data_IF_327273119815
#
_entry.id   IF_327273119815
#
_cell.length_a   1.000
_cell.length_b   1.000
_cell.length_c   1.000
_cell.angle_alpha   90.00
_cell.angle_beta   90.00
_cell.angle_gamma   90.00
#
_symmetry.space_group_name_H-M   'P 1'
#
loop_
_entity.id
_entity.type
_entity.pdbx_description
1 polymer ?
#
# COMPACT_ATOMS: atom_id res chain seq x y z
N UNK A 1 -14.23 27.30 -10.10
CA UNK A 1 -13.58 25.75 -10.22
C UNK A 1 -13.15 25.58 -8.50
N UNK A 2 -13.76 25.29 -7.62
CA UNK A 2 -13.54 24.41 -6.73
C UNK A 2 -13.56 23.50 -6.35
N UNK A 3 -14.09 22.40 -7.33
CA UNK A 3 -14.07 20.86 -7.35
C UNK A 3 -12.27 20.75 -7.55
N UNK A 4 -11.85 20.81 -8.87
CA UNK A 4 -10.37 20.94 -9.00
C UNK A 4 -9.52 20.82 -7.96
N UNK A 5 -9.80 22.31 -7.10
CA UNK A 5 -8.80 22.33 -6.36
C UNK A 5 -9.09 21.43 -5.27
N UNK A 6 -9.99 21.09 -4.57
CA UNK A 6 -10.31 19.97 -3.58
C UNK A 6 -9.47 18.72 -4.11
N UNK A 7 -9.75 18.34 -5.59
CA UNK A 7 -8.79 16.91 -5.85
C UNK A 7 -7.34 17.11 -5.89
N UNK A 8 -6.64 18.03 -6.38
CA UNK A 8 -5.41 18.49 -6.71
C UNK A 8 -5.06 18.40 -5.03
N UNK A 9 -5.62 18.90 -4.06
CA UNK A 9 -4.88 18.71 -2.57
C UNK A 9 -4.58 17.35 -1.78
N UNK A 10 -6.24 16.60 -2.44
CA UNK A 10 -6.17 15.13 -1.68
C UNK A 10 -5.66 14.26 -2.45
N UNK A 11 -5.10 14.67 -3.68
CA UNK A 11 -4.40 13.62 -4.35
C UNK A 11 -2.44 13.29 -4.06
N UNK A 12 -2.03 14.33 -2.74
CA UNK A 12 -0.78 14.35 -2.90
C UNK A 12 -0.83 13.04 -2.10
N UNK A 13 0.56 12.69 -2.07
CA UNK A 13 0.80 11.71 -1.59
C UNK A 13 1.35 11.39 0.11
N UNK A 14 0.90 13.12 -0.08
CA UNK A 14 1.50 13.46 1.79
C UNK A 14 0.14 13.24 2.10
N UNK A 15 -1.04 13.80 1.62
CA UNK A 15 -2.53 13.78 1.83
C UNK A 15 -2.65 12.44 2.61
N UNK A 16 -2.41 11.40 1.54
CA UNK A 16 -2.19 9.77 2.09
C UNK A 16 -2.19 9.19 2.98
N UNK A 17 -0.39 9.67 3.23
CA UNK A 17 0.43 9.47 3.87
C UNK A 17 -0.09 9.89 5.69
N UNK A 18 -0.70 10.97 5.60
CA UNK A 18 -1.11 11.61 6.99
C UNK A 18 -2.57 11.04 7.23
N UNK A 19 -3.33 10.44 6.12
CA UNK A 19 -4.18 9.54 6.91
C UNK A 19 -4.46 7.97 6.60
N UNK A 20 -3.01 7.20 6.86
CA UNK A 20 -2.09 5.84 6.97
C UNK A 20 -3.10 5.03 6.01
N UNK A 21 -3.40 5.87 4.62
CA UNK A 21 -3.46 5.39 3.72
C UNK A 21 -2.44 4.34 2.80
N UNK A 22 -1.22 4.65 3.22
CA UNK A 22 0.21 4.09 2.90
C UNK A 22 0.93 4.03 4.52
N UNK A 23 2.02 2.88 4.34
CA UNK A 23 2.49 3.07 5.73
C UNK A 23 3.78 3.86 5.42
N UNK A 24 3.72 4.40 4.28
CA UNK A 24 5.33 4.94 4.28
C UNK A 24 5.19 5.72 2.48
N UNK A 25 6.06 6.65 2.52
CA UNK A 25 6.80 7.42 1.10
C UNK A 25 8.21 7.23 1.15
N UNK A 26 8.51 6.42 -0.34
CA UNK A 26 9.92 6.28 -0.30
C UNK A 26 10.48 7.01 -1.67
N UNK A 27 11.40 6.95 -1.44
CA UNK A 27 12.45 7.30 -2.67
C UNK A 27 11.68 5.89 -4.05
N UNK A 28 11.81 6.33 -5.09
CA UNK A 28 11.58 5.40 -5.73
C UNK A 28 12.50 4.23 -6.29
N UNK A 29 13.89 4.77 -6.03
CA UNK A 29 15.78 4.57 -6.67
C UNK A 29 15.71 2.99 -5.67
N UNK A 30 14.78 2.87 -4.30
CA UNK A 30 15.09 2.42 -2.92
C UNK A 30 13.99 1.46 -2.84
N UNK A 31 12.81 1.37 -4.08
CA UNK A 31 12.03 0.46 -4.44
C UNK A 31 12.05 -1.06 -4.17
N UNK A 32 13.10 -1.83 -4.38
CA UNK A 32 13.75 -3.07 -4.50
C UNK A 32 13.95 -3.53 -2.73
N UNK A 33 15.06 -2.42 -2.22
CA UNK A 33 14.88 -2.90 -1.15
C UNK A 33 13.94 -2.52 -0.10
N UNK A 34 13.19 -1.96 -0.16
CA UNK A 34 11.81 -1.82 0.71
C UNK A 34 11.21 -3.79 0.50
N UNK A 35 10.85 -3.78 -1.04
CA UNK A 35 9.91 -4.97 -1.40
C UNK A 35 10.75 -6.27 -0.64
N UNK A 36 12.17 -6.24 -1.08
CA UNK A 36 12.97 -7.13 -0.31
C UNK A 36 13.11 -7.45 0.96
N UNK A 37 12.99 -6.57 1.61
CA UNK A 37 12.36 -6.52 3.27
C UNK A 37 11.57 -7.34 3.57
N UNK A 38 10.54 -6.40 2.87
CA UNK A 38 9.01 -6.55 3.23
C UNK A 38 8.61 -8.36 3.36
N UNK A 39 9.38 -8.59 2.12
CA UNK A 39 9.46 -10.52 1.99
C UNK A 39 10.00 -11.05 2.84
N UNK A 40 11.04 -10.52 2.89
CA UNK A 40 11.97 -11.28 4.41
C UNK A 40 11.44 -11.39 5.50
N UNK A 41 10.56 -10.13 6.14
CA UNK A 41 9.99 -10.31 7.56
C UNK A 41 8.75 -10.62 7.05
N UNK A 42 8.06 -10.92 6.10
CA UNK A 42 6.78 -11.60 6.03
C UNK A 42 7.26 -13.56 6.28
N UNK A 43 8.21 -13.62 6.07
CA UNK A 43 8.87 -15.43 5.90
C UNK A 43 9.02 -15.74 7.16
N UNK A 44 9.10 -15.30 7.95
CA UNK A 44 8.65 -15.46 9.61
C UNK A 44 7.56 -16.22 10.15
N UNK A 45 6.36 -15.76 8.86
CA UNK A 45 5.14 -16.18 9.43
C UNK A 45 4.78 -16.99 7.95
N UNK A 46 5.02 -18.93 8.68
CA UNK A 46 4.72 -20.24 7.45
C UNK A 46 3.18 -19.83 6.75
N UNK A 47 3.31 -20.11 5.48
CA UNK A 47 1.83 -20.43 4.86
C UNK A 47 1.34 -21.79 5.28
N UNK A 48 0.43 -21.36 6.53
CA UNK A 48 -0.11 -22.98 7.22
C UNK A 48 -1.44 -23.61 6.38
N UNK A 49 -2.36 -22.25 5.33
CA UNK A 49 -3.37 -22.59 4.68
C UNK A 49 -3.52 -21.98 3.36
N UNK A 50 -3.91 -22.66 2.60
CA UNK A 50 -3.89 -22.81 0.73
C UNK A 50 -4.94 -21.77 0.73
N UNK A 51 -4.56 -20.62 -0.34
CA UNK A 51 -5.59 -19.76 -0.70
C UNK A 51 -6.87 -19.86 -0.51
N UNK A 52 -7.78 -19.16 -0.26
CA UNK A 52 -9.33 -19.73 -0.78
C UNK A 52 -10.35 -18.48 -0.94
N UNK A 53 -10.82 -18.41 -2.25
CA UNK A 53 -11.47 -17.40 -2.63
C UNK A 53 -13.17 -17.09 -2.04
N UNK A 54 -13.44 -18.08 -0.84
CA UNK A 54 -14.64 -17.87 -0.19
C UNK A 54 -15.31 -18.17 -1.25
N UNK A 55 -17.14 -17.59 -1.20
CA UNK A 55 -18.18 -17.74 -1.91
C UNK A 55 -18.31 -16.70 -3.53
N UNK A 56 -17.80 -16.93 -4.15
CA UNK A 56 -18.15 -16.02 -5.68
C UNK A 56 -19.32 -15.48 -5.58
N UNK A 57 -19.63 -14.01 -5.24
CA UNK A 57 -21.52 -13.97 -5.49
C UNK A 57 -21.44 -13.55 -6.99
N UNK A 58 -22.38 -13.72 -8.06
CA UNK A 58 -23.16 -13.91 -9.08
C UNK A 58 -24.35 -13.40 -9.14
#
# INVERSE_FOLDING_TARGET
NTIKSRYDTQTSPYYAAARIWTDGIIDPLNTRTWISMGIEAANHAPIEKKFNLGVIQV
#
